data_IF_282022164137
#
_entry.id   IF_282022164137
#
_cell.length_a   1.000
_cell.length_b   1.000
_cell.length_c   1.000
_cell.angle_alpha   90.00
_cell.angle_beta   90.00
_cell.angle_gamma   90.00
#
_symmetry.space_group_name_H-M   'P 1'
#
loop_
_entity.id
_entity.type
_entity.pdbx_description
1 polymer ?
#
# COMPACT_ATOMS: atom_id res chain seq x y z
N UNK A 1 -10.56 -18.41 -14.05
CA UNK A 1 -9.47 -18.97 -13.17
C UNK A 1 -8.23 -18.97 -14.85
N UNK A 2 -7.72 -17.41 -15.25
CA UNK A 2 -7.08 -17.43 -15.82
C UNK A 2 -6.17 -16.24 -15.02
N UNK A 3 -4.79 -16.33 -14.99
CA UNK A 3 -3.89 -15.51 -14.73
C UNK A 3 -3.67 -14.46 -15.96
N UNK A 4 -3.79 -13.00 -16.15
CA UNK A 4 -4.13 -11.90 -17.38
C UNK A 4 -3.07 -11.15 -17.35
N UNK A 5 -2.39 -10.71 -18.10
CA UNK A 5 -1.36 -10.11 -18.31
C UNK A 5 -1.90 -8.71 -19.63
N UNK A 6 -1.19 -7.87 -20.28
CA UNK A 6 -1.60 -7.28 -20.68
C UNK A 6 -0.19 -6.40 -21.15
N UNK A 7 0.33 -6.23 -22.97
CA UNK A 7 1.37 -5.99 -23.26
C UNK A 7 2.19 -4.53 -22.55
N UNK A 8 3.38 -4.99 -22.50
CA UNK A 8 4.16 -3.52 -21.63
C UNK A 8 4.21 -2.46 -22.33
N UNK A 9 2.98 -1.47 -21.99
CA UNK A 9 2.56 -0.17 -22.82
C UNK A 9 2.90 1.09 -21.86
N UNK A 10 2.82 0.78 -20.68
CA UNK A 10 2.83 1.74 -19.57
C UNK A 10 4.45 2.33 -18.91
N UNK A 11 4.40 3.77 -19.59
CA UNK A 11 5.92 3.98 -19.75
C UNK A 11 5.95 4.73 -17.84
N UNK A 12 6.90 3.99 -17.16
CA UNK A 12 7.13 4.43 -15.96
C UNK A 12 8.68 4.23 -14.86
N UNK A 13 9.17 4.74 -14.23
CA UNK A 13 10.74 4.87 -13.96
C UNK A 13 11.33 4.32 -15.16
N UNK A 14 11.69 4.97 -16.35
CA UNK A 14 12.64 4.86 -17.29
C UNK A 14 12.38 3.11 -18.17
N UNK A 15 11.22 2.45 -18.03
CA UNK A 15 10.72 1.08 -17.98
C UNK A 15 9.35 1.24 -18.87
N UNK A 16 8.99 0.03 -19.18
CA UNK A 16 7.69 -0.08 -19.87
C UNK A 16 6.74 -1.42 -18.93
N UNK A 17 6.07 -0.63 -18.31
CA UNK A 17 5.26 -1.88 -17.34
C UNK A 17 4.00 -2.70 -17.48
N UNK A 18 3.72 -3.88 -17.55
CA UNK A 18 2.30 -4.62 -17.74
C UNK A 18 1.76 -4.41 -16.44
N UNK A 19 0.09 -5.04 -16.55
CA UNK A 19 -0.59 -5.21 -15.13
C UNK A 19 -0.91 -6.57 -15.38
N UNK A 20 -0.51 -7.56 -14.27
CA UNK A 20 -1.03 -8.51 -14.25
C UNK A 20 -2.41 -8.90 -12.81
N UNK A 21 -3.31 -9.54 -13.64
CA UNK A 21 -4.45 -9.60 -12.92
C UNK A 21 -5.14 -11.01 -12.29
N UNK A 22 -5.79 -11.77 -12.06
CA UNK A 22 -6.46 -12.67 -11.93
C UNK A 22 -8.23 -12.25 -12.38
N UNK A 23 -9.23 -13.28 -12.85
CA UNK A 23 -9.84 -13.08 -13.12
C UNK A 23 -11.09 -13.58 -12.14
N UNK A 24 -10.99 -14.43 -10.65
CA UNK A 24 -11.62 -15.18 -9.99
C UNK A 24 -10.65 -15.04 -8.95
N UNK A 25 -9.83 -14.24 -8.12
CA UNK A 25 -9.22 -14.31 -6.70
C UNK A 25 -8.05 -13.18 -6.77
N UNK A 26 -7.87 -12.76 -5.80
CA UNK A 26 -6.52 -12.12 -5.12
C UNK A 26 -5.37 -13.24 -4.85
N UNK A 27 -5.83 -14.18 -3.82
CA UNK A 27 -5.20 -15.28 -3.55
C UNK A 27 -4.50 -16.06 -4.34
N UNK A 28 -4.81 -16.38 -5.59
CA UNK A 28 -3.92 -17.27 -6.93
C UNK A 28 -3.18 -16.22 -7.38
N UNK A 29 -3.64 -14.88 -7.58
CA UNK A 29 -2.61 -13.89 -8.05
C UNK A 29 -1.47 -13.87 -6.92
N UNK A 30 -1.67 -13.93 -5.90
CA UNK A 30 -0.20 -13.07 -4.74
C UNK A 30 0.35 -14.52 -5.13
N UNK A 31 -0.15 -16.00 -5.28
CA UNK A 31 0.39 -17.17 -4.89
C UNK A 31 1.15 -17.02 -6.54
N UNK A 32 0.42 -16.70 -7.78
CA UNK A 32 1.38 -17.17 -8.96
C UNK A 32 2.71 -15.72 -8.82
N UNK A 33 2.38 -14.56 -8.16
CA UNK A 33 3.31 -14.00 -8.22
C UNK A 33 4.47 -14.08 -7.12
N UNK A 34 4.18 -14.81 -5.71
CA UNK A 34 5.52 -15.23 -5.03
C UNK A 34 6.13 -16.26 -5.80
N UNK A 35 5.48 -17.07 -6.99
CA UNK A 35 6.26 -18.17 -7.58
C UNK A 35 7.59 -17.97 -8.80
N UNK A 36 6.83 -16.90 -9.41
CA UNK A 36 7.41 -15.90 -10.15
C UNK A 36 8.56 -15.00 -9.51
N UNK A 37 8.56 -14.79 -8.02
CA UNK A 37 9.57 -13.19 -7.08
C UNK A 37 9.34 -12.62 -7.87
N UNK A 38 8.11 -12.29 -7.81
CA UNK A 38 7.20 -10.57 -8.07
C UNK A 38 7.37 -10.09 -6.38
N UNK A 39 7.97 -8.97 -6.49
CA UNK A 39 8.19 -8.27 -4.92
C UNK A 39 6.96 -7.82 -4.74
N UNK A 40 6.05 -7.87 -3.16
CA UNK A 40 5.24 -7.27 -2.73
C UNK A 40 4.93 -6.12 -3.44
N UNK A 41 5.65 -5.02 -3.18
CA UNK A 41 5.55 -3.93 -3.02
C UNK A 41 5.37 -3.20 -4.57
N UNK A 42 4.76 -4.38 -5.79
CA UNK A 42 4.84 -4.35 -7.07
C UNK A 42 3.33 -4.40 -6.87
N UNK A 43 2.17 -5.03 -5.90
CA UNK A 43 0.84 -4.90 -6.39
C UNK A 43 0.50 -3.72 -5.50
N UNK A 44 -0.41 -3.43 -6.40
CA UNK A 44 -1.29 -2.27 -6.49
C UNK A 44 -2.98 -2.81 -6.15
N UNK A 45 -3.19 -2.59 -5.27
CA UNK A 45 -5.00 -3.58 -4.54
C UNK A 45 -5.69 -4.32 -5.52
N UNK A 46 -5.17 -4.54 -6.34
CA UNK A 46 -5.47 -5.55 -7.44
C UNK A 46 -5.37 -5.95 -8.81
N UNK A 47 -4.08 -5.61 -8.82
CA UNK A 47 -3.31 -5.58 -9.67
C UNK A 47 -1.48 -5.88 -9.57
N UNK A 48 -0.58 -6.71 -10.37
CA UNK A 48 0.53 -6.37 -10.06
C UNK A 48 1.25 -5.52 -11.44
N UNK A 49 1.92 -4.74 -11.00
CA UNK A 49 2.77 -4.18 -11.76
C UNK A 49 4.03 -5.24 -12.23
N UNK A 50 4.05 -5.17 -13.04
CA UNK A 50 5.76 -6.28 -14.05
C UNK A 50 6.36 -5.56 -15.07
N UNK A 51 7.39 -5.26 -15.07
CA UNK A 51 8.57 -4.44 -15.78
C UNK A 51 8.62 -5.64 -17.13
N UNK A 52 8.78 -4.32 -18.50
CA UNK A 52 9.46 -5.54 -19.44
C UNK A 52 10.23 -6.64 -19.05
N UNK A 53 10.89 -6.81 -18.63
CA UNK A 53 12.19 -7.76 -18.47
C UNK A 53 11.43 -8.55 -18.01
N UNK A 54 10.46 -8.85 -16.94
CA UNK A 54 9.91 -10.19 -16.73
C UNK A 54 8.81 -10.50 -17.16
N UNK A 55 8.08 -9.73 -18.39
CA UNK A 55 6.95 -10.12 -19.52
C UNK A 55 6.89 -11.18 -19.99
N UNK A 56 7.71 -11.38 -20.85
CA UNK A 56 8.20 -13.13 -20.88
C UNK A 56 8.18 -13.99 -20.07
N UNK A 57 8.67 -13.96 -19.28
CA UNK A 57 8.81 -15.13 -18.47
C UNK A 57 7.61 -15.63 -17.88
N UNK A 58 6.59 -14.54 -17.68
CA UNK A 58 4.83 -14.76 -17.16
C UNK A 58 4.67 -15.51 -17.77
N UNK A 59 4.62 -14.93 -18.88
CA UNK A 59 3.51 -15.43 -20.44
C UNK A 59 4.02 -16.91 -20.92
N UNK A 60 5.04 -17.19 -20.85
CA UNK A 60 5.74 -18.38 -20.57
C UNK A 60 5.03 -19.87 -19.46
N UNK A 61 5.12 -18.66 -18.58
CA UNK A 61 4.70 -19.65 -17.82
C UNK A 61 3.19 -19.68 -16.97
N UNK A 62 2.24 -19.33 -18.27
CA UNK A 62 1.24 -19.73 -18.50
C UNK A 62 -0.05 -18.51 -18.23
N UNK A 63 0.78 -17.11 -17.96
CA UNK A 63 -0.25 -16.05 -17.95
C UNK A 63 -0.27 -15.46 -19.15
N UNK A 64 -1.82 -15.69 -19.42
CA UNK A 64 -2.37 -15.76 -20.52
C UNK A 64 -2.43 -14.11 -20.97
N UNK A 65 -1.92 -13.61 -22.40
CA UNK A 65 -1.78 -11.90 -22.82
C UNK A 65 -3.24 -11.89 -23.52
N UNK A 66 -3.97 -10.49 -22.33
CA UNK A 66 -4.75 -9.75 -22.97
C UNK A 66 -4.97 -8.31 -23.49
N UNK A 67 -5.56 -7.84 -24.44
CA UNK A 67 -5.66 -6.21 -24.63
C UNK A 67 -5.67 -5.60 -23.10
N UNK A 68 -4.96 -4.74 -22.67
CA UNK A 68 -5.63 -4.01 -21.06
C UNK A 68 -6.89 -3.59 -20.97
N UNK A 69 -7.84 -3.70 -22.31
CA UNK A 69 -9.18 -3.40 -22.37
C UNK A 69 -9.75 -4.29 -21.88
N UNK A 70 -9.62 -5.63 -22.43
CA UNK A 70 -9.84 -7.14 -22.02
C UNK A 70 -9.71 -7.62 -20.21
N UNK A 71 -8.76 -7.46 -19.88
CA UNK A 71 -7.66 -7.03 -18.81
C UNK A 71 -9.29 -6.33 -17.46
N UNK A 72 -9.21 -5.18 -18.14
CA UNK A 72 -9.79 -4.11 -17.14
C UNK A 72 -11.35 -4.53 -17.21
N UNK A 73 -12.12 -5.25 -18.75
CA UNK A 73 -12.91 -5.72 -18.41
C UNK A 73 -13.42 -6.95 -17.53
N UNK A 74 -12.40 -7.90 -17.58
CA UNK A 74 -12.57 -9.11 -16.84
C UNK A 74 -12.54 -8.84 -15.32
N UNK A 75 -11.72 -7.96 -15.06
CA UNK A 75 -11.63 -7.30 -13.46
C UNK A 75 -12.65 -6.64 -13.43
N UNK A 76 -13.66 -6.01 -13.87
CA UNK A 76 -14.52 -5.57 -13.56
C UNK A 76 -15.39 -6.68 -13.53
N UNK A 77 -15.35 -7.00 -14.48
CA UNK A 77 -16.84 -8.78 -14.11
C UNK A 77 -16.71 -9.45 -13.02
N UNK A 78 -15.06 -9.54 -12.59
CA UNK A 78 -15.11 -10.33 -11.47
C UNK A 78 -15.23 -9.41 -9.97
N UNK A 79 -15.69 -8.65 -10.32
CA UNK A 79 -16.66 -7.56 -9.15
C UNK A 79 -14.85 -7.37 -7.87
N UNK A 80 -13.40 -8.29 -8.73
CA UNK A 80 -12.44 -7.63 -7.56
C UNK A 80 -11.79 -6.27 -7.56
N UNK A 81 -12.14 -5.52 -8.48
CA UNK A 81 -11.96 -3.92 -8.68
C UNK A 81 -11.80 -3.44 -7.65
N UNK A 82 -10.71 -2.98 -6.89
CA UNK A 82 -10.80 -1.91 -6.02
C UNK A 82 -10.50 -0.17 -6.07
N UNK A 83 -11.73 0.36 -6.27
CA UNK A 83 -11.54 1.58 -6.25
C UNK A 83 -11.08 2.72 -6.23
N UNK A 84 -10.05 3.08 -5.91
CA UNK A 84 -9.72 4.54 -5.25
C UNK A 84 -11.16 5.01 -4.33
N UNK A 85 -11.22 4.89 -3.34
CA UNK A 85 -12.55 6.36 -2.50
C UNK A 85 -11.48 7.37 -2.25
N UNK A 86 -12.43 8.44 -2.67
CA UNK A 86 -11.28 9.86 -2.29
C UNK A 86 -11.63 10.26 -0.87
N UNK A 87 -10.65 10.61 -0.12
CA UNK A 87 -10.13 10.84 0.90
C UNK A 87 -11.52 11.46 1.69
N UNK A 88 -12.01 12.46 0.89
CA UNK A 88 -13.41 13.44 1.41
C UNK A 88 -14.73 12.62 1.56
N UNK A 89 -15.05 11.45 2.01
CA UNK A 89 -16.19 10.48 1.52
C UNK A 89 -16.24 9.78 3.48
N UNK A 90 -15.10 10.22 4.25
CA UNK A 90 -15.24 9.32 5.59
C UNK A 90 -15.92 10.94 6.70
N UNK A 91 -17.24 10.49 7.20
CA UNK A 91 -17.55 10.82 8.18
C UNK A 91 -16.46 11.48 9.40
N UNK A 92 -16.21 12.63 9.49
CA UNK A 92 -15.30 13.06 10.09
C UNK A 92 -16.07 12.92 11.66
N UNK A 93 -15.62 12.13 12.95
CA UNK A 93 -16.21 12.10 14.34
C UNK A 93 -16.81 13.78 14.43
N UNK A 94 -17.74 14.12 14.45
CA UNK A 94 -18.20 15.65 15.03
C UNK A 94 -17.60 15.65 16.46
N UNK A 95 -16.43 16.58 16.66
CA UNK A 95 -15.65 16.66 17.93
C UNK A 95 -16.83 17.02 19.37
N UNK A 96 -17.43 16.25 20.16
CA UNK A 96 -18.00 17.06 20.69
C UNK A 96 -16.83 18.02 22.16
N UNK A 97 -17.81 19.51 21.44
CA UNK A 97 -16.99 20.51 22.12
C UNK A 97 -18.20 20.38 23.21
N UNK A 98 -17.51 19.37 24.84
CA UNK A 98 -17.59 19.70 25.89
C UNK A 98 -17.35 20.84 26.51
N UNK A 99 -18.06 21.85 26.17
CA UNK A 99 -17.97 23.11 27.11
C UNK A 99 -18.44 22.78 28.66
N UNK A 100 -17.88 22.90 29.27
CA UNK A 100 -18.03 22.53 31.16
C UNK A 100 -17.56 23.63 32.00
N UNK A 101 -17.62 24.69 32.57
CA UNK A 101 -17.27 25.25 33.94
C UNK A 101 -15.70 25.45 34.29
N UNK A 102 -15.12 26.56 34.52
CA UNK A 102 -15.12 26.97 35.66
C UNK A 102 -15.09 26.88 36.89
N UNK A 103 -13.49 27.06 37.29
CA UNK A 103 -13.05 27.50 38.54
C UNK A 103 -12.56 26.57 39.97
N UNK A 104 -11.63 26.95 40.74
CA UNK A 104 -11.64 27.00 42.63
C UNK A 104 -11.45 25.39 42.40
N UNK A 105 -10.25 25.19 42.67
CA UNK A 105 -9.47 25.02 44.19
C UNK A 105 -7.62 24.66 44.21
N UNK A 106 -7.36 25.90 45.06
CA UNK A 106 -5.78 24.85 45.68
C UNK A 106 -5.46 24.26 45.77
N UNK A 107 -3.75 23.71 45.31
CA UNK A 107 -3.42 22.78 45.84
C UNK A 107 -1.86 23.00 45.78
N UNK A 108 -0.93 23.72 46.37
CA UNK A 108 0.75 23.73 46.68
C UNK A 108 0.87 22.24 46.29
N UNK A 109 2.62 22.26 45.58
CA UNK A 109 3.57 21.68 45.88
C UNK A 109 4.57 21.71 45.09
N UNK A 110 5.27 23.15 45.61
CA UNK A 110 6.87 23.23 44.72
C UNK A 110 7.37 21.88 45.50
N UNK A 111 8.38 21.66 44.43
CA UNK A 111 9.90 20.87 44.90
C UNK A 111 10.50 20.47 43.50
N UNK A 112 11.01 21.06 42.95
CA UNK A 112 12.35 20.81 42.06
C UNK A 112 12.97 19.31 41.53
N UNK A 113 13.69 18.97 40.70
CA UNK A 113 15.73 19.07 40.48
C UNK A 113 15.35 19.09 39.33
N UNK A 114 16.64 19.87 39.10
CA UNK A 114 17.93 19.01 38.55
C UNK A 114 18.92 20.20 38.14
N UNK A 115 19.66 20.35 38.65
CA UNK A 115 21.59 21.56 38.69
C UNK A 115 22.18 20.04 38.19
N UNK A 116 22.62 20.13 36.89
CA UNK A 116 23.68 19.52 36.30
C UNK A 116 24.88 20.10 36.78
N UNK A 117 26.11 19.08 37.28
CA UNK A 117 27.15 19.97 37.51
C UNK A 117 28.18 18.22 37.31
N UNK A 118 29.12 18.24 36.13
CA UNK A 118 30.06 17.60 36.13
C UNK A 118 30.69 18.36 36.39
N UNK A 119 32.53 17.54 37.30
CA UNK A 119 33.68 17.33 36.30
C UNK A 119 34.09 16.02 36.67
N UNK A 120 34.52 15.55 35.91
CA UNK A 120 36.22 15.61 35.41
C UNK A 120 37.12 15.24 36.03
N UNK A 121 38.37 14.42 36.02
CA UNK A 121 39.88 14.18 36.00
C UNK A 121 40.43 13.05 36.52
N UNK A 122 40.46 11.87 36.23
CA UNK A 122 42.21 11.56 35.44
C UNK A 122 42.77 10.92 36.26
N UNK A 123 43.49 10.00 36.45
CA UNK A 123 44.79 8.82 36.63
C UNK A 123 44.30 8.82 37.76
N UNK A 124 45.30 7.29 37.55
CA UNK A 124 46.83 7.06 37.33
C UNK A 124 46.68 5.43 36.85
#
# INVERSE_FOLDING_TARGET
MAILIDPPNWPAHGTLFSHLVSDVSVVELHAFAAHHDLPGRAFDRDHYDVPVARYAGLVASGATEVSSRELLARLLASGLRRRKVPAEDVPRPRGCHDGGASLDRSASATIGPTLTTTPRTTSR
#
